data_IF_459786381550
#
_entry.id   IF_459786381550
#
_cell.length_a   1.000
_cell.length_b   1.000
_cell.length_c   1.000
_cell.angle_alpha   90.00
_cell.angle_beta   90.00
_cell.angle_gamma   90.00
#
_symmetry.space_group_name_H-M   'P 1'
#
loop_
_entity.id
_entity.type
_entity.pdbx_description
1 polymer ?
#
# COMPACT_ATOMS: atom_id res chain seq x y z
N UNK A 1 23.91 28.83 -10.44
CA UNK A 1 22.56 28.35 -9.48
C UNK A 1 23.07 26.37 -9.49
N UNK A 2 23.50 25.93 -8.63
CA UNK A 2 23.69 24.48 -8.36
C UNK A 2 22.50 23.80 -9.07
N UNK A 3 21.21 24.11 -9.44
CA UNK A 3 19.89 23.48 -9.60
C UNK A 3 19.47 23.82 -11.25
N UNK A 4 20.50 24.37 -11.87
CA UNK A 4 19.84 24.88 -13.32
C UNK A 4 20.81 23.43 -14.09
N UNK A 5 21.28 22.80 -13.55
CA UNK A 5 22.43 21.74 -14.45
C UNK A 5 21.37 20.72 -14.75
N UNK A 6 20.29 20.37 -14.27
CA UNK A 6 19.93 18.98 -14.48
C UNK A 6 18.11 19.46 -14.78
N UNK A 7 18.04 20.55 -15.13
CA UNK A 7 16.80 21.12 -15.16
C UNK A 7 16.43 21.25 -16.77
N UNK A 8 15.85 20.66 -17.38
CA UNK A 8 15.54 20.91 -19.09
C UNK A 8 13.84 20.99 -19.43
N UNK A 9 13.68 22.33 -19.82
CA UNK A 9 12.16 22.61 -20.65
C UNK A 9 12.31 22.06 -21.61
N UNK A 10 11.77 21.30 -21.90
CA UNK A 10 11.04 20.84 -23.61
C UNK A 10 9.63 21.24 -24.28
N UNK A 11 9.73 21.84 -25.13
CA UNK A 11 7.74 22.66 -25.70
C UNK A 11 7.26 22.91 -24.13
N UNK A 12 6.65 22.31 -23.36
CA UNK A 12 5.78 21.88 -22.32
C UNK A 12 6.43 21.39 -21.26
N UNK A 13 7.18 20.06 -21.56
CA UNK A 13 7.62 19.56 -20.15
C UNK A 13 8.86 19.97 -19.27
N UNK A 14 8.61 19.85 -18.49
CA UNK A 14 9.44 20.08 -17.20
C UNK A 14 10.47 18.65 -16.54
N UNK A 15 11.20 18.55 -17.02
CA UNK A 15 12.63 17.47 -16.40
C UNK A 15 13.65 17.78 -15.73
N UNK A 16 13.47 17.12 -14.50
CA UNK A 16 14.52 17.13 -13.88
C UNK A 16 15.01 15.62 -14.02
N UNK A 17 16.68 16.09 -14.06
CA UNK A 17 17.90 15.08 -14.68
C UNK A 17 16.83 14.47 -15.97
N UNK A 18 16.62 13.48 -16.43
CA UNK A 18 16.09 12.54 -17.71
C UNK A 18 14.41 12.13 -16.94
N UNK A 19 14.12 12.40 -15.41
CA UNK A 19 12.70 12.27 -15.53
C UNK A 19 11.61 13.90 -15.53
N UNK A 20 10.48 13.34 -16.51
CA UNK A 20 9.67 14.49 -16.36
C UNK A 20 8.68 14.39 -15.25
N UNK A 21 8.85 15.83 -14.82
CA UNK A 21 8.38 16.49 -13.14
C UNK A 21 6.73 16.90 -13.00
N UNK A 22 6.81 17.97 -14.34
CA UNK A 22 6.08 18.91 -13.99
C UNK A 22 5.42 19.50 -16.03
N UNK A 23 4.08 19.74 -16.20
CA UNK A 23 4.18 19.92 -17.38
C UNK A 23 3.66 21.52 -17.46
N UNK A 24 3.52 22.45 -18.22
CA UNK A 24 3.58 23.49 -18.13
C UNK A 24 1.92 23.94 -18.97
N UNK A 25 1.41 24.12 -18.48
CA UNK A 25 -0.35 24.55 -19.09
C UNK A 25 -0.53 25.92 -19.29
N UNK A 26 0.08 26.36 -20.40
CA UNK A 26 0.08 27.65 -21.01
C UNK A 26 -1.52 28.62 -20.91
N UNK A 27 -2.51 27.56 -21.20
CA UNK A 27 -3.62 27.60 -21.16
C UNK A 27 -4.49 28.25 -19.88
N UNK A 28 -4.27 27.85 -19.07
CA UNK A 28 -4.75 27.62 -17.75
C UNK A 28 -3.63 28.15 -17.28
N UNK A 29 -2.03 28.99 -17.53
CA UNK A 29 -1.57 29.55 -16.45
C UNK A 29 -1.11 28.69 -15.42
N UNK A 30 -0.91 27.52 -15.39
CA UNK A 30 -0.43 26.29 -14.69
C UNK A 30 0.17 25.57 -14.63
N UNK A 31 1.34 24.95 -13.71
CA UNK A 31 2.33 24.05 -13.72
C UNK A 31 1.91 22.94 -12.72
N UNK A 32 1.21 21.91 -14.14
CA UNK A 32 0.78 20.38 -13.63
C UNK A 32 2.08 19.33 -13.03
N UNK A 33 1.94 19.38 -11.40
CA UNK A 33 3.08 18.77 -11.02
C UNK A 33 2.47 16.92 -10.67
N UNK A 34 3.26 16.05 -11.51
CA UNK A 34 3.03 14.46 -11.94
C UNK A 34 3.45 13.36 -10.70
N UNK A 35 3.73 14.43 -9.08
CA UNK A 35 3.52 13.72 -7.57
C UNK A 35 4.28 14.17 -6.89
N UNK A 36 4.57 13.35 -5.89
CA UNK A 36 5.38 13.61 -4.97
C UNK A 36 7.38 13.72 -5.33
N UNK A 37 7.77 14.76 -5.32
CA UNK A 37 9.28 14.96 -5.40
C UNK A 37 10.25 15.26 -4.57
N UNK A 38 11.52 14.45 -4.44
CA UNK A 38 12.60 15.06 -3.23
C UNK A 38 12.99 16.74 -3.58
N UNK A 39 13.21 17.08 -2.51
CA UNK A 39 13.53 18.66 -2.53
C UNK A 39 14.02 18.95 -3.36
N UNK A 40 15.24 18.35 -3.50
CA UNK A 40 16.00 18.80 -5.03
C UNK A 40 15.14 19.21 -6.37
N UNK A 41 14.71 17.99 -6.48
CA UNK A 41 13.41 18.41 -7.74
C UNK A 41 12.21 18.94 -7.50
N UNK A 42 11.91 19.30 -6.60
CA UNK A 42 10.57 20.52 -6.32
C UNK A 42 11.31 21.90 -6.31
N UNK A 43 12.57 21.96 -6.30
CA UNK A 43 13.47 23.21 -6.08
C UNK A 43 13.55 23.22 -7.62
N UNK A 44 13.70 21.99 -8.75
CA UNK A 44 12.90 22.51 -10.19
C UNK A 44 11.96 23.10 -10.62
N UNK A 45 10.96 22.53 -10.25
CA UNK A 45 9.78 22.79 -10.37
C UNK A 45 9.08 24.31 -9.99
N UNK A 46 9.67 24.17 -8.66
CA UNK A 46 9.65 25.89 -8.27
C UNK A 46 10.06 27.26 -9.61
N UNK A 47 11.58 26.64 -9.59
CA UNK A 47 12.27 27.19 -10.86
C UNK A 47 11.59 27.91 -11.46
N UNK A 48 10.91 26.57 -12.47
CA UNK A 48 10.17 27.18 -13.49
C UNK A 48 8.75 27.93 -12.99
N UNK A 49 8.28 27.32 -12.39
CA UNK A 49 7.39 28.25 -11.77
C UNK A 49 7.14 29.55 -11.55
N UNK A 50 8.68 30.01 -11.26
CA UNK A 50 8.68 31.50 -10.59
C UNK A 50 9.21 32.31 -12.40
N UNK A 51 10.02 31.29 -13.03
CA UNK A 51 10.55 32.12 -14.04
C UNK A 51 9.21 32.40 -14.99
N UNK A 52 8.32 31.87 -14.89
CA UNK A 52 7.22 31.56 -16.17
C UNK A 52 6.13 32.59 -15.25
N UNK A 53 5.82 32.22 -14.15
CA UNK A 53 4.77 33.03 -13.25
C UNK A 53 3.45 32.25 -13.29
N UNK A 54 3.90 31.38 -13.08
CA UNK A 54 2.81 29.72 -13.48
C UNK A 54 2.43 29.32 -11.90
N UNK A 55 1.12 29.27 -11.46
CA UNK A 55 0.73 28.80 -10.35
C UNK A 55 0.38 27.05 -10.38
N UNK A 56 1.40 26.43 -9.15
CA UNK A 56 1.80 24.97 -9.17
C UNK A 56 0.27 24.31 -8.83
N UNK A 57 -0.01 23.44 -9.89
CA UNK A 57 -1.18 22.63 -9.51
C UNK A 57 -0.69 21.10 -9.49
N UNK A 58 -1.29 20.29 -8.05
CA UNK A 58 -0.56 19.16 -7.49
C UNK A 58 -1.68 18.35 -8.96
N UNK A 59 -1.41 17.28 -9.94
CA UNK A 59 -1.90 16.56 -10.34
C UNK A 59 -2.66 15.27 -9.37
N UNK A 60 -3.88 15.65 -9.24
CA UNK A 60 -5.04 14.42 -8.42
C UNK A 60 -4.82 13.68 -9.58
N UNK A 61 -4.21 12.47 -8.62
CA UNK A 61 -4.49 11.25 -9.46
C UNK A 61 -5.78 10.80 -9.15
N UNK A 62 -6.71 10.64 -10.38
CA UNK A 62 -7.93 9.66 -10.01
C UNK A 62 -7.61 8.62 -8.86
N UNK A 63 -8.65 8.52 -7.93
CA UNK A 63 -8.25 8.03 -6.84
C UNK A 63 -8.39 6.52 -7.24
N UNK A 64 -7.94 5.55 -7.57
CA UNK A 64 -8.70 4.17 -8.10
C UNK A 64 -9.65 3.87 -6.40
N UNK A 65 -10.46 2.73 -6.47
CA UNK A 65 -11.66 2.89 -5.66
C UNK A 65 -11.10 1.96 -4.18
N UNK A 66 -11.16 2.74 -3.45
CA UNK A 66 -10.42 2.29 -2.10
C UNK A 66 -11.08 1.00 -1.79
N UNK A 67 -10.67 -0.01 -1.68
CA UNK A 67 -11.52 -1.34 -1.73
C UNK A 67 -11.55 -1.36 0.30
N UNK A 68 -12.40 -1.39 0.02
CA UNK A 68 -12.62 -1.57 2.09
C UNK A 68 -11.66 -2.67 2.91
N UNK A 69 -10.73 -2.01 3.71
CA UNK A 69 -10.18 -3.19 4.85
C UNK A 69 -11.18 -4.13 5.40
N UNK A 70 -10.58 -5.32 4.75
CA UNK A 70 -11.62 -6.52 5.15
C UNK A 70 -10.56 -7.28 6.06
N UNK A 71 -11.51 -6.99 7.54
CA UNK A 71 -10.79 -7.46 8.36
C UNK A 71 -10.48 -8.65 8.85
N UNK A 72 -11.60 -9.76 8.05
CA UNK A 72 -10.74 -11.21 8.00
C UNK A 72 -9.53 -11.73 6.94
N UNK A 73 -9.58 -10.72 6.00
CA UNK A 73 -8.66 -10.89 4.86
C UNK A 73 -7.12 -10.46 5.58
N UNK A 74 -7.11 -9.67 6.48
CA UNK A 74 -5.97 -8.82 7.27
C UNK A 74 -5.52 -10.03 8.19
N UNK A 75 -6.34 -10.53 9.03
CA UNK A 75 -6.40 -11.47 10.39
C UNK A 75 -6.05 -12.71 9.84
N UNK A 76 -6.13 -13.47 8.54
CA UNK A 76 -5.99 -14.87 7.98
C UNK A 76 -4.68 -14.52 7.28
N UNK A 77 -3.65 -13.07 6.97
CA UNK A 77 -2.52 -12.90 6.75
C UNK A 77 -1.76 -13.01 7.65
N UNK A 78 -1.72 -12.39 8.92
CA UNK A 78 -1.31 -11.75 10.16
C UNK A 78 -1.46 -13.40 10.57
N UNK A 79 -2.59 -14.57 10.46
CA UNK A 79 -2.36 -15.91 10.95
C UNK A 79 -1.34 -16.99 10.34
N UNK A 80 -1.19 -16.51 9.06
CA UNK A 80 0.38 -17.34 8.14
C UNK A 80 1.46 -17.09 8.45
N UNK A 81 1.54 -15.90 9.21
CA UNK A 81 3.09 -15.81 9.56
C UNK A 81 3.31 -16.34 10.89
N UNK A 82 2.56 -17.37 11.11
CA UNK A 82 2.76 -18.39 12.31
C UNK A 82 3.92 -19.08 11.58
N UNK A 83 3.37 -19.47 10.64
CA UNK A 83 4.42 -20.32 9.78
C UNK A 83 5.79 -20.26 9.12
N UNK A 84 6.04 -19.09 9.68
CA UNK A 84 7.35 -18.06 9.96
C UNK A 84 8.14 -18.28 11.44
N UNK A 85 7.06 -18.19 12.15
CA UNK A 85 7.58 -17.65 13.21
C UNK A 85 7.42 -18.91 14.48
N UNK A 86 6.92 -19.99 14.45
CA UNK A 86 6.82 -20.94 15.21
C UNK A 86 7.19 -22.30 14.39
N UNK A 87 8.12 -22.77 14.83
CA UNK A 87 8.94 -24.21 14.89
C UNK A 87 7.60 -25.43 15.01
N UNK A 88 6.88 -25.81 15.93
CA UNK A 88 6.43 -26.62 15.94
C UNK A 88 4.58 -26.40 15.40
N UNK A 89 3.90 -27.52 15.15
CA UNK A 89 2.66 -27.90 14.45
C UNK A 89 1.92 -27.12 15.96
N UNK A 90 1.65 -27.65 17.07
CA UNK A 90 1.43 -26.70 18.15
C UNK A 90 1.22 -25.83 18.35
N UNK A 91 2.64 -24.75 18.19
CA UNK A 91 2.95 -23.58 18.55
C UNK A 91 2.09 -22.72 16.89
N UNK A 92 1.99 -23.28 15.65
CA UNK A 92 1.49 -22.44 14.68
C UNK A 92 -0.02 -22.57 14.64
N UNK A 93 0.09 -23.82 15.76
CA UNK A 93 -2.04 -23.68 15.82
C UNK A 93 -2.19 -22.89 16.54
N UNK A 94 -2.10 -22.74 17.85
CA UNK A 94 -1.86 -21.58 19.07
C UNK A 94 -1.90 -20.15 18.30
N UNK A 95 -0.85 -19.89 17.40
CA UNK A 95 -0.80 -19.06 16.69
C UNK A 95 -1.54 -18.65 15.34
N UNK A 96 -1.98 -19.32 14.89
CA UNK A 96 -3.09 -19.14 13.74
C UNK A 96 -4.77 -19.37 15.24
N UNK A 97 -4.95 -19.70 15.87
CA UNK A 97 -6.47 -19.36 16.40
C UNK A 97 -6.17 -18.07 16.94
N UNK A 98 -4.92 -17.86 17.82
CA UNK A 98 -5.27 -16.03 18.42
C UNK A 98 -5.19 -15.44 17.33
N UNK A 99 -4.07 -15.28 16.20
CA UNK A 99 -4.88 -14.11 15.59
C UNK A 99 -6.12 -14.13 14.67
N UNK A 100 -6.56 -15.00 14.70
CA UNK A 100 -8.24 -15.49 14.14
C UNK A 100 -9.06 -14.68 14.57
N UNK A 101 -9.06 -15.21 16.13
CA UNK A 101 -10.09 -15.15 17.09
C UNK A 101 -9.97 -13.05 17.75
N UNK A 102 -8.89 -12.61 17.51
CA UNK A 102 -8.14 -11.37 17.97
C UNK A 102 -8.71 -10.86 16.92
N UNK A 103 -8.32 -11.25 15.41
CA UNK A 103 -8.91 -10.23 14.06
C UNK A 103 -10.20 -10.27 13.46
N UNK A 104 -11.04 -11.27 13.72
CA UNK A 104 -12.30 -11.70 13.34
C UNK A 104 -13.23 -11.74 14.46
N UNK A 105 -13.78 -10.59 14.42
CA UNK A 105 -15.45 -10.13 15.76
C UNK A 105 -16.57 -11.22 15.24
N UNK A 106 -16.84 -11.89 16.17
CA UNK A 106 -17.68 -12.42 16.38
C UNK A 106 -17.44 -13.83 15.85
N UNK A 107 -15.79 -14.27 15.70
CA UNK A 107 -15.52 -15.83 15.89
C UNK A 107 -15.74 -16.51 16.61
N UNK A 108 -16.59 -17.77 16.89
CA UNK A 108 -16.95 -18.68 17.75
C UNK A 108 -15.74 -19.99 18.29
N UNK A 109 -15.52 -20.42 18.94
CA UNK A 109 -14.29 -21.34 18.77
C UNK A 109 -15.37 -22.54 19.33
N UNK A 110 -15.43 -23.85 19.15
CA UNK A 110 -16.26 -24.79 19.78
C UNK A 110 -15.28 -25.25 21.09
N UNK A 111 -16.57 -25.78 21.92
CA UNK A 111 -15.65 -25.76 22.95
C UNK A 111 -15.23 -27.16 23.09
N UNK A 112 -15.56 -28.08 22.02
CA UNK A 112 -14.63 -29.42 21.85
C UNK A 112 -13.10 -29.20 21.67
N UNK A 113 -12.98 -27.86 20.86
CA UNK A 113 -11.68 -27.86 20.85
C UNK A 113 -10.57 -28.25 21.16
N UNK A 114 -10.57 -28.47 22.47
CA UNK A 114 -9.02 -28.47 23.32
C UNK A 114 -8.52 -30.22 23.19
N UNK A 115 -9.84 -31.23 23.03
CA UNK A 115 -9.80 -32.53 22.73
C UNK A 115 -9.57 -32.67 20.66
N UNK A 116 -9.58 -31.66 20.44
CA UNK A 116 -9.07 -32.44 18.96
C UNK A 116 -7.40 -32.75 18.76
N UNK A 117 -6.95 -33.31 17.66
CA UNK A 117 -5.73 -33.87 17.25
C UNK A 117 -5.52 -32.15 16.65
N UNK A 118 -3.99 -32.01 16.78
CA UNK A 118 -3.52 -31.07 15.83
C UNK A 118 -3.02 -31.02 14.39
N UNK A 119 -3.19 -32.20 14.06
CA UNK A 119 -3.81 -32.08 12.49
C UNK A 119 -5.14 -31.78 12.08
N UNK A 120 -6.31 -31.75 13.02
CA UNK A 120 -7.40 -31.61 12.71
C UNK A 120 -7.57 -30.10 13.38
N UNK A 121 -7.04 -29.73 14.46
CA UNK A 121 -7.05 -28.29 14.45
C UNK A 121 -6.00 -27.70 13.40
N UNK A 122 -5.43 -27.84 12.26
CA UNK A 122 -4.54 -27.28 11.40
C UNK A 122 -5.92 -27.37 10.29
N UNK A 123 -6.03 -28.48 9.84
CA UNK A 123 -7.20 -28.40 8.89
C UNK A 123 -8.29 -27.39 9.31
N UNK A 124 -9.02 -26.92 9.67
CA UNK A 124 -9.66 -26.37 10.17
C UNK A 124 -9.61 -24.90 10.12
N UNK A 125 -8.43 -24.39 10.96
CA UNK A 125 -7.97 -22.91 10.65
C UNK A 125 -7.47 -22.62 9.47
N UNK A 126 -6.61 -23.84 8.41
CA UNK A 126 -6.21 -23.48 7.68
C UNK A 126 -7.63 -23.33 6.40
N UNK A 127 -8.68 -23.45 6.80
CA UNK A 127 -9.90 -24.13 5.83
C UNK A 127 -10.58 -22.32 6.02
N UNK A 128 -10.75 -21.98 7.38
CA UNK A 128 -10.58 -20.54 7.54
C UNK A 128 -10.38 -19.73 6.93
N UNK A 129 -9.20 -20.31 6.85
CA UNK A 129 -7.80 -18.86 5.81
C UNK A 129 -7.86 -18.98 4.42
N UNK A 130 -8.61 -20.23 3.90
CA UNK A 130 -8.84 -20.22 2.52
C UNK A 130 -9.76 -19.37 2.20
N UNK A 131 -11.43 -19.98 2.84
CA UNK A 131 -11.93 -19.25 2.88
C UNK A 131 -12.26 -17.60 2.88
N UNK A 132 -11.19 -16.56 4.24
CA UNK A 132 -10.52 -16.01 4.18
C UNK A 132 -10.20 -15.07 2.68
N UNK A 133 -9.13 -15.58 2.03
CA UNK A 133 -8.64 -15.55 1.02
C UNK A 133 -9.42 -15.22 -0.28
N UNK A 134 -10.81 -16.02 -0.47
CA UNK A 134 -11.84 -15.64 -1.13
C UNK A 134 -11.58 -16.59 -2.21
N UNK A 135 -11.00 -17.96 -1.94
CA UNK A 135 -11.23 -19.54 -2.09
C UNK A 135 -12.53 -19.99 -1.74
N UNK A 136 -13.14 -20.81 -2.87
CA UNK A 136 -14.70 -21.71 -3.12
C UNK A 136 -14.05 -22.23 -4.19
#
# INVERSE_FOLDING_TARGET
MKYKQNLRVDDSKVFSYDTHVATIDCAAHKLLIHGYWSVTTSKHVNHVADVYGLTKVKAEKAEAPKEEKNPFKIAAGVAMLGNIFCDSQAEKNAWKKRMLVAGVPGLDIPNNWDGLSEAEKEKRLDGVIELAKGGI
#
